data_IF_040727560629
#
_entry.id   IF_040727560629
#
_cell.length_a   1.000
_cell.length_b   1.000
_cell.length_c   1.000
_cell.angle_alpha   90.00
_cell.angle_beta   90.00
_cell.angle_gamma   90.00
#
_symmetry.space_group_name_H-M   'P 1'
#
loop_
_entity.id
_entity.type
_entity.pdbx_description
1 polymer ?
#
# COMPACT_ATOMS: atom_id res chain seq x y z
N UNK A 1 -22.59 5.28 25.31
CA UNK A 1 -21.17 4.71 25.69
C UNK A 1 -20.20 5.52 24.35
N UNK A 2 -19.12 6.49 24.58
CA UNK A 2 -18.35 6.23 23.54
C UNK A 2 -17.30 5.31 23.16
N UNK A 3 -17.29 4.05 22.31
CA UNK A 3 -16.77 3.47 21.49
C UNK A 3 -15.35 4.25 21.76
N UNK A 4 -13.78 3.83 22.43
CA UNK A 4 -12.91 4.47 22.28
C UNK A 4 -11.78 3.32 21.49
N UNK A 5 -10.67 3.71 20.71
CA UNK A 5 -10.15 2.94 20.23
C UNK A 5 -8.76 2.99 20.56
N UNK A 6 -8.19 1.98 21.30
CA UNK A 6 -6.72 2.03 21.73
C UNK A 6 -6.13 1.69 20.66
N UNK A 7 -4.72 2.22 21.04
CA UNK A 7 -3.39 1.97 20.16
C UNK A 7 -2.24 1.68 21.12
N UNK A 8 -2.05 0.80 21.30
CA UNK A 8 -0.58 0.14 22.15
C UNK A 8 0.71 0.57 21.52
N UNK A 9 1.09 0.67 22.53
CA UNK A 9 2.85 1.81 21.99
C UNK A 9 4.14 1.01 23.02
N UNK A 10 5.04 0.15 22.65
CA UNK A 10 5.66 0.05 23.09
C UNK A 10 7.18 -0.59 22.72
N UNK A 11 7.84 -1.23 23.23
CA UNK A 11 9.27 -1.20 22.76
C UNK A 11 10.00 -2.37 23.60
N UNK A 12 11.20 -3.03 23.23
CA UNK A 12 12.22 -3.61 23.99
C UNK A 12 12.84 -2.83 24.93
N UNK A 13 13.73 -3.52 26.56
CA UNK A 13 14.31 -2.37 27.08
C UNK A 13 15.43 -1.53 26.40
N UNK A 14 14.99 -0.16 26.92
CA UNK A 14 16.30 0.49 26.15
C UNK A 14 15.97 1.33 24.55
N UNK A 15 14.48 1.08 24.79
CA UNK A 15 13.78 1.94 23.08
C UNK A 15 12.89 3.08 23.92
N UNK A 16 13.42 3.46 25.20
CA UNK A 16 12.33 4.62 25.95
C UNK A 16 12.68 6.05 25.13
N UNK A 17 13.39 6.06 24.71
CA UNK A 17 14.17 7.33 24.12
C UNK A 17 13.05 7.51 22.44
N UNK A 18 13.36 6.76 21.47
CA UNK A 18 12.91 6.54 20.62
C UNK A 18 11.05 6.38 20.52
N UNK A 19 10.33 5.28 21.19
CA UNK A 19 9.39 5.70 21.86
C UNK A 19 9.03 7.23 22.06
N UNK A 20 9.69 7.87 22.93
CA UNK A 20 9.19 9.20 23.25
C UNK A 20 9.24 10.16 22.50
N UNK A 21 10.43 9.84 21.28
CA UNK A 21 10.83 10.75 20.18
C UNK A 21 9.17 10.60 19.61
N UNK A 22 9.14 9.52 18.72
CA UNK A 22 7.97 9.15 18.04
C UNK A 22 6.45 9.57 18.64
N UNK A 23 6.32 9.16 19.74
CA UNK A 23 4.90 9.40 20.51
C UNK A 23 4.79 11.12 20.45
N UNK A 24 6.00 11.91 20.92
CA UNK A 24 5.79 13.15 20.43
C UNK A 24 5.43 13.98 19.00
N UNK A 25 6.07 13.45 18.30
CA UNK A 25 5.64 13.36 16.58
C UNK A 25 4.74 13.14 16.18
N UNK A 26 3.91 11.91 16.35
CA UNK A 26 2.80 11.60 16.98
C UNK A 26 1.28 12.70 17.30
N UNK A 27 1.80 12.53 18.39
CA UNK A 27 1.26 14.13 19.03
C UNK A 27 1.41 15.44 18.14
N UNK A 28 2.51 15.64 17.35
CA UNK A 28 2.48 17.19 17.04
C UNK A 28 1.59 16.66 15.73
N UNK A 29 1.44 15.62 14.93
CA UNK A 29 1.03 15.30 13.77
C UNK A 29 -0.91 15.03 14.09
N UNK A 30 -0.93 14.48 15.14
CA UNK A 30 -2.74 14.26 15.36
C UNK A 30 -2.71 15.17 16.90
N UNK A 31 -3.83 16.09 16.65
CA UNK A 31 -3.76 17.13 17.58
C UNK A 31 -4.43 16.19 18.94
N UNK A 32 -3.76 16.66 19.75
CA UNK A 32 -4.50 16.08 21.12
C UNK A 32 -5.62 16.99 21.73
N UNK A 33 -6.12 16.02 22.90
CA UNK A 33 -6.71 16.70 23.92
C UNK A 33 -6.31 17.26 24.90
N UNK A 34 -5.88 18.56 25.29
CA UNK A 34 -5.32 18.91 26.25
C UNK A 34 -5.78 18.61 27.31
N UNK A 35 -7.28 18.48 27.86
CA UNK A 35 -8.34 18.35 28.76
C UNK A 35 -8.02 16.42 29.70
N UNK A 36 -7.07 15.60 28.97
CA UNK A 36 -6.67 14.47 29.19
C UNK A 36 -5.66 14.01 29.82
N UNK A 37 -5.54 13.44 31.12
CA UNK A 37 -4.12 12.53 31.28
C UNK A 37 -3.45 11.88 30.49
N UNK A 38 -3.96 11.45 29.61
CA UNK A 38 -4.25 10.22 28.58
C UNK A 38 -3.21 10.86 27.76
N UNK A 39 -2.57 10.90 26.77
CA UNK A 39 -2.35 11.00 25.49
C UNK A 39 -3.10 10.38 23.76
N UNK A 40 -4.04 11.42 24.00
CA UNK A 40 -5.49 10.99 22.96
C UNK A 40 -4.66 11.75 21.81
N UNK A 41 -4.83 10.64 20.47
CA UNK A 41 -4.83 11.24 19.44
C UNK A 41 -6.34 11.58 18.83
N UNK A 42 -6.09 12.72 17.73
CA UNK A 42 -7.22 12.54 16.86
C UNK A 42 -7.27 12.59 15.76
N UNK A 43 -7.63 11.46 14.94
CA UNK A 43 -7.24 11.19 13.66
C UNK A 43 -8.41 11.73 13.00
N UNK A 44 -8.11 12.80 11.97
CA UNK A 44 -9.17 13.27 10.78
C UNK A 44 -8.81 13.04 9.82
N UNK A 45 -9.62 12.39 8.88
CA UNK A 45 -9.58 12.41 7.20
C UNK A 45 -10.64 12.80 6.54
N UNK A 46 -10.67 12.52 5.25
CA UNK A 46 -11.77 12.98 4.03
C UNK A 46 -13.33 12.30 4.34
N UNK A 47 -12.74 11.17 5.23
CA UNK A 47 -13.89 10.22 5.25
C UNK A 47 -14.46 10.06 7.04
N UNK A 48 -13.95 10.08 7.88
CA UNK A 48 -14.27 9.98 9.35
C UNK A 48 -12.94 10.79 10.25
N UNK A 49 -13.63 11.12 11.57
CA UNK A 49 -12.81 11.07 12.27
C UNK A 49 -12.81 10.24 13.60
N UNK A 50 -11.57 10.06 14.19
CA UNK A 50 -11.61 8.96 15.19
C UNK A 50 -10.63 9.05 16.42
N UNK A 51 -11.06 8.92 17.66
CA UNK A 51 -10.28 9.22 18.73
C UNK A 51 -9.51 7.53 19.78
N UNK A 52 -8.49 8.18 19.08
CA UNK A 52 -7.16 6.93 19.40
C UNK A 52 -6.60 7.13 20.46
N UNK A 53 -6.47 6.25 21.63
CA UNK A 53 -6.03 6.52 23.32
C UNK A 53 -4.77 5.82 23.12
N UNK A 54 -3.33 6.64 23.15
CA UNK A 54 -1.98 5.92 23.38
C UNK A 54 -1.72 4.94 24.20
N UNK A 55 -1.87 3.95 24.74
CA UNK A 55 -1.43 3.04 25.59
C UNK A 55 -0.63 1.96 25.97
N UNK A 56 0.59 2.52 26.78
CA UNK A 56 1.72 1.87 27.27
C UNK A 56 1.59 0.43 27.16
N UNK A 57 2.81 -0.35 26.89
CA UNK A 57 2.83 -1.67 26.59
C UNK A 57 1.95 -2.48 28.45
N UNK A 58 3.03 -1.48 29.31
CA UNK A 58 3.01 -1.73 30.73
C UNK A 58 1.51 -1.66 31.48
N UNK A 59 0.57 -0.89 30.65
CA UNK A 59 -0.81 -0.94 31.05
C UNK A 59 -1.52 -1.87 30.82
N UNK A 60 -2.40 -2.13 32.04
CA UNK A 60 -3.17 -3.00 32.60
C UNK A 60 -4.54 -2.52 32.80
N UNK A 61 -5.51 -3.11 31.83
CA UNK A 61 -7.01 -2.32 32.26
C UNK A 61 -7.24 -3.43 33.63
N UNK A 62 -8.06 -2.09 33.82
CA UNK A 62 -9.27 -2.58 35.00
C UNK A 62 -10.62 -3.61 34.12
N UNK A 63 -10.90 -4.51 34.41
CA UNK A 63 -11.76 -5.54 33.97
C UNK A 63 -12.74 -5.61 32.79
N UNK A 64 -13.42 -4.07 33.74
CA UNK A 64 -14.61 -3.54 33.34
C UNK A 64 -14.80 -2.04 32.08
N UNK A 65 -13.16 -2.18 31.45
CA UNK A 65 -13.35 -1.71 30.62
C UNK A 65 -13.62 -1.92 28.80
N UNK A 66 -14.40 -1.64 28.19
CA UNK A 66 -14.60 -2.17 27.06
C UNK A 66 -13.96 -1.66 25.97
N UNK A 67 -12.72 -1.59 26.22
CA UNK A 67 -11.42 -1.08 24.79
C UNK A 67 -11.54 -2.22 24.13
N UNK A 68 -11.60 -1.83 22.90
CA UNK A 68 -11.19 -2.37 21.38
C UNK A 68 -9.54 -2.25 21.05
N UNK A 69 -8.68 -2.98 21.81
CA UNK A 69 -7.57 -2.62 21.21
C UNK A 69 -7.06 -2.59 19.60
N UNK A 70 -7.18 -1.72 18.86
CA UNK A 70 -7.67 -1.21 17.34
C UNK A 70 -6.33 -1.95 16.74
N UNK A 71 -5.16 -1.43 17.62
CA UNK A 71 -3.65 -1.43 17.09
C UNK A 71 -2.09 -1.63 17.80
N UNK A 72 -1.46 -1.84 17.42
CA UNK A 72 -0.39 -2.27 17.84
C UNK A 72 0.96 -1.50 16.87
N UNK A 73 1.62 -0.64 17.91
CA UNK A 73 3.06 -0.19 17.47
C UNK A 73 4.44 -0.69 17.88
N UNK A 74 4.92 -2.00 17.52
CA UNK A 74 6.52 -2.34 18.23
C UNK A 74 7.40 -1.30 17.87
N UNK A 75 8.24 -0.63 18.87
CA UNK A 75 9.20 0.27 18.35
C UNK A 75 10.49 0.20 19.03
N UNK A 76 11.17 -0.02 18.04
CA UNK A 76 13.35 -0.35 19.02
C UNK A 76 14.08 0.05 18.34
N UNK A 77 15.01 0.43 18.82
CA UNK A 77 16.05 0.65 17.94
C UNK A 77 16.97 -0.15 16.89
N UNK A 78 17.40 -0.04 15.61
CA UNK A 78 18.00 -0.70 14.69
C UNK A 78 19.08 -1.57 14.78
N UNK A 79 19.78 -0.91 16.42
CA UNK A 79 20.78 -2.28 16.72
C UNK A 79 20.39 -3.45 17.35
N UNK A 80 19.12 -3.37 18.00
CA UNK A 80 18.11 -4.48 18.81
C UNK A 80 17.83 -5.31 17.55
N UNK A 81 18.46 -6.80 18.17
CA UNK A 81 17.57 -7.95 17.47
C UNK A 81 16.20 -8.06 17.41
N UNK A 82 15.53 -8.53 16.40
CA UNK A 82 14.20 -8.41 16.45
C UNK A 82 13.46 -9.88 16.97
N UNK A 83 14.35 -10.77 17.13
CA UNK A 83 13.83 -11.87 18.15
C UNK A 83 13.25 -11.48 19.57
N UNK A 84 14.26 -10.50 19.84
CA UNK A 84 14.15 -9.64 21.64
C UNK A 84 12.41 -9.39 21.42
N UNK A 85 11.75 -9.01 20.00
CA UNK A 85 10.34 -8.88 20.03
C UNK A 85 9.83 -9.79 20.55
N UNK A 86 9.99 -11.24 20.41
CA UNK A 86 8.61 -11.93 20.52
C UNK A 86 8.47 -12.36 21.96
N UNK A 87 9.46 -12.00 23.02
CA UNK A 87 8.26 -12.53 23.80
C UNK A 87 7.16 -11.60 24.41
N UNK A 88 7.31 -10.03 23.63
CA UNK A 88 6.66 -8.96 23.65
C UNK A 88 5.62 -9.11 22.95
N UNK A 89 5.64 -9.93 22.03
CA UNK A 89 4.40 -9.73 21.12
C UNK A 89 3.38 -10.97 21.30
N UNK A 90 4.39 -11.99 21.88
CA UNK A 90 3.47 -13.21 22.54
C UNK A 90 2.52 -13.10 24.03
N UNK A 91 3.51 -12.04 24.59
CA UNK A 91 2.36 -11.61 25.63
C UNK A 91 1.45 -10.68 25.29
N UNK A 92 1.62 -9.65 24.41
CA UNK A 92 -0.01 -9.16 24.18
C UNK A 92 -0.71 -10.06 23.12
N UNK A 93 -0.50 -10.83 22.62
CA UNK A 93 -1.20 -11.93 22.04
C UNK A 93 -1.56 -12.78 22.94
N UNK A 94 -1.09 -12.85 24.28
CA UNK A 94 -1.89 -14.03 25.54
C UNK A 94 -2.82 -13.38 26.17
N UNK A 95 -2.10 -11.73 26.47
CA UNK A 95 -3.02 -10.85 27.20
C UNK A 95 -4.35 -10.33 26.97
N UNK A 96 -4.48 -10.18 25.67
CA UNK A 96 -5.74 -9.38 24.70
C UNK A 96 -6.06 -9.96 23.66
N UNK A 97 -7.43 -10.53 23.97
CA UNK A 97 -8.02 -11.31 22.76
C UNK A 97 -8.29 -9.98 21.40
N UNK A 98 -7.42 -10.22 20.59
CA UNK A 98 -8.20 -9.60 19.15
C UNK A 98 -7.20 -8.36 18.64
N UNK A 99 -6.01 -8.29 19.97
CA UNK A 99 -4.86 -7.14 20.30
C UNK A 99 -4.49 -6.76 18.41
N UNK A 100 -4.51 -5.43 17.81
CA UNK A 100 -4.31 -4.71 17.03
C UNK A 100 -4.76 -5.61 15.52
N UNK A 101 -5.95 -6.32 15.77
CA UNK A 101 -6.43 -6.78 14.33
C UNK A 101 -6.62 -5.50 13.31
N UNK A 102 -6.90 -4.36 13.62
CA UNK A 102 -6.90 -3.47 12.56
C UNK A 102 -5.55 -2.46 11.80
N UNK A 103 -4.74 -2.50 13.14
CA UNK A 103 -3.36 -2.00 12.58
C UNK A 103 -2.05 -2.80 13.54
N UNK A 104 -0.81 -3.53 12.91
CA UNK A 104 0.37 -3.63 13.36
C UNK A 104 1.47 -3.03 12.78
N UNK A 105 2.05 -2.34 13.38
CA UNK A 105 3.18 -1.88 13.03
C UNK A 105 4.68 -1.95 13.37
N UNK A 106 5.88 -2.48 12.85
CA UNK A 106 7.09 -2.83 13.30
C UNK A 106 8.30 -1.74 13.27
N UNK A 107 8.14 -0.63 13.87
CA UNK A 107 9.35 0.11 13.14
C UNK A 107 10.60 0.64 14.24
N UNK A 108 11.63 0.02 13.22
CA UNK A 108 13.36 0.47 13.50
C UNK A 108 13.09 1.65 13.48
N UNK A 109 13.90 2.03 14.62
CA UNK A 109 13.79 3.61 14.89
C UNK A 109 15.86 3.80 14.41
N UNK A 110 16.15 4.72 13.76
CA UNK A 110 17.50 4.85 13.51
C UNK A 110 18.34 6.31 13.66
N UNK A 111 19.35 6.49 13.38
CA UNK A 111 20.08 7.87 12.97
C UNK A 111 20.94 7.49 11.90
N UNK A 112 20.72 8.43 10.62
CA UNK A 112 21.48 7.86 9.86
C UNK A 112 23.04 7.33 9.80
N UNK A 113 23.52 8.26 10.25
CA UNK A 113 24.99 7.75 10.92
C UNK A 113 25.53 6.51 11.40
N UNK A 114 24.49 5.67 11.84
CA UNK A 114 24.04 4.69 12.72
C UNK A 114 24.16 3.37 12.18
N UNK A 115 23.62 3.55 10.87
CA UNK A 115 23.54 2.35 9.67
C UNK A 115 24.52 2.61 8.25
N UNK A 116 24.95 1.66 7.93
CA UNK A 116 25.84 1.27 7.10
C UNK A 116 25.59 0.37 5.80
N UNK A 117 23.96 1.19 5.19
CA UNK A 117 23.12 0.65 4.58
C UNK A 117 24.06 -0.25 3.54
N UNK A 118 25.19 -0.23 2.84
CA UNK A 118 25.79 -0.86 2.00
C UNK A 118 27.10 -2.06 2.47
N UNK A 119 25.95 -2.41 3.56
CA UNK A 119 27.00 -3.53 4.72
C UNK A 119 26.04 -5.01 4.31
N UNK A 120 26.22 -5.89 3.93
CA UNK A 120 25.70 -7.35 3.48
C UNK A 120 24.78 -7.91 4.64
N UNK A 121 25.87 -7.27 6.03
CA UNK A 121 25.02 -7.15 7.98
C UNK A 121 23.43 -6.65 7.77
N UNK A 122 23.78 -5.67 7.04
CA UNK A 122 22.39 -4.65 7.31
C UNK A 122 21.56 -5.40 6.25
N UNK A 123 21.75 -6.03 5.27
CA UNK A 123 20.92 -6.44 3.95
C UNK A 123 19.77 -7.69 5.04
N UNK A 124 20.83 -8.56 5.43
CA UNK A 124 20.54 -9.73 5.94
C UNK A 124 19.99 -9.57 7.10
N UNK A 125 20.12 -8.23 8.05
CA UNK A 125 19.22 -8.26 9.01
C UNK A 125 17.79 -7.58 8.53
N UNK A 126 18.13 -6.83 7.85
CA UNK A 126 16.70 -6.17 7.65
C UNK A 126 15.93 -7.25 6.86
N UNK A 127 16.70 -8.57 6.48
CA UNK A 127 15.42 -9.46 5.81
C UNK A 127 15.02 -10.43 6.56
N UNK A 128 15.88 -10.63 7.97
CA UNK A 128 15.24 -11.57 9.00
C UNK A 128 14.00 -10.59 9.59
N UNK A 129 14.33 -8.98 9.85
CA UNK A 129 12.98 -8.36 10.51
C UNK A 129 11.57 -8.48 9.68
N UNK A 130 11.98 -8.55 8.19
CA UNK A 130 10.57 -8.30 7.39
C UNK A 130 9.91 -9.39 7.98
N UNK A 131 11.01 -11.00 7.30
CA UNK A 131 10.42 -11.89 7.34
C UNK A 131 9.98 -12.09 8.85
N UNK A 132 10.28 -11.98 9.99
CA UNK A 132 9.40 -12.10 11.38
C UNK A 132 8.05 -11.14 11.37
N UNK A 133 8.13 -9.97 10.95
CA UNK A 133 7.47 -8.99 10.48
C UNK A 133 6.31 -10.09 10.28
N UNK A 134 6.24 -10.70 8.81
CA UNK A 134 5.23 -10.72 7.65
C UNK A 134 4.85 -11.91 8.35
N UNK A 135 5.25 -12.94 9.39
CA UNK A 135 4.96 -14.22 9.85
C UNK A 135 3.98 -13.75 10.79
N UNK A 136 4.00 -12.83 11.81
CA UNK A 136 3.19 -12.00 13.11
C UNK A 136 2.20 -10.90 12.39
N UNK A 137 2.24 -10.91 10.78
CA UNK A 137 1.16 -9.81 10.58
C UNK A 137 1.54 -8.07 10.63
N UNK A 138 2.90 -8.26 11.15
CA UNK A 138 3.08 -6.64 11.20
C UNK A 138 3.73 -6.28 9.86
N UNK A 139 3.65 -4.82 9.69
CA UNK A 139 4.46 -4.13 8.79
C UNK A 139 5.71 -3.34 9.04
N UNK A 140 6.78 -4.02 8.33
CA UNK A 140 7.76 -3.22 8.85
C UNK A 140 8.17 -1.76 8.24
N UNK A 141 8.55 -1.11 9.07
CA UNK A 141 9.30 0.35 8.31
C UNK A 141 10.15 0.69 9.46
N UNK A 142 10.80 1.50 8.54
CA UNK A 142 12.74 2.00 8.64
C UNK A 142 12.41 3.81 8.92
N UNK A 143 12.66 4.22 10.40
CA UNK A 143 12.58 5.59 10.48
C UNK A 143 13.14 6.25 10.93
N UNK A 144 14.43 7.11 10.35
CA UNK A 144 15.04 7.90 10.75
C UNK A 144 14.24 9.65 11.76
N UNK A 145 14.86 9.46 13.14
CA UNK A 145 14.46 9.86 13.66
C UNK A 145 14.69 11.35 13.98
N UNK A 146 15.69 11.71 12.98
CA UNK A 146 16.27 13.12 12.96
C UNK A 146 15.28 13.86 13.04
N UNK A 147 15.07 15.21 12.96
CA UNK A 147 14.93 15.83 12.37
C UNK A 147 13.81 16.21 10.90
N UNK A 148 14.95 15.70 10.07
CA UNK A 148 15.07 15.86 8.27
C UNK A 148 14.13 14.28 8.25
N UNK A 149 14.18 13.39 9.08
CA UNK A 149 13.66 11.86 8.84
C UNK A 149 11.71 12.21 8.67
N UNK A 150 11.64 12.86 10.06
CA UNK A 150 10.58 12.89 10.30
C UNK A 150 9.67 13.59 9.58
N UNK A 151 10.04 14.18 8.65
CA UNK A 151 9.66 15.41 7.64
C UNK A 151 9.88 15.02 6.30
N UNK A 152 10.63 14.33 5.83
CA UNK A 152 10.62 13.64 5.01
C UNK A 152 9.55 12.34 4.21
N UNK A 153 9.56 12.21 3.05
CA UNK A 153 8.42 11.37 2.60
C UNK A 153 6.87 11.99 1.88
N UNK A 154 6.39 13.06 3.04
CA UNK A 154 5.42 13.60 2.80
C UNK A 154 4.46 13.74 1.66
N UNK A 155 5.80 14.28 0.60
CA UNK A 155 4.86 14.22 -0.61
C UNK A 155 5.23 13.00 -1.57
N UNK A 156 6.20 12.53 -1.14
CA UNK A 156 6.38 11.19 -1.98
C UNK A 156 4.94 10.56 -2.32
N UNK A 157 5.20 9.71 -3.65
CA UNK A 157 3.46 9.11 -4.52
C UNK A 157 3.42 7.67 -2.97
N UNK A 158 4.94 6.93 -2.88
CA UNK A 158 4.53 5.62 -2.12
C UNK A 158 5.70 6.69 -1.13
N UNK A 159 5.14 6.46 0.24
CA UNK A 159 5.41 6.69 1.65
C UNK A 159 6.51 5.74 2.08
N UNK A 160 7.47 6.42 2.99
CA UNK A 160 8.09 5.43 3.49
C UNK A 160 8.62 6.52 5.00
N UNK A 161 9.04 5.74 5.75
CA UNK A 161 9.66 5.79 6.99
C UNK A 161 8.37 6.23 7.90
N UNK A 162 8.98 7.94 8.66
CA UNK A 162 7.51 8.54 9.21
C UNK A 162 6.37 8.65 8.92
N UNK A 163 6.63 8.96 7.33
CA UNK A 163 5.32 9.65 6.56
C UNK A 163 4.72 8.08 6.21
N UNK A 164 5.37 7.23 6.09
CA UNK A 164 4.44 5.62 6.37
C UNK A 164 3.41 5.72 7.48
N UNK A 165 4.49 5.47 8.87
CA UNK A 165 3.71 5.34 9.92
C UNK A 165 2.15 6.41 9.66
N UNK A 166 2.07 7.48 9.65
CA UNK A 166 1.13 8.20 9.42
C UNK A 166 0.20 7.76 8.56
N UNK A 167 0.64 7.74 7.29
CA UNK A 167 -0.13 6.74 6.50
C UNK A 167 -1.00 5.74 6.50
N UNK A 168 -0.43 4.69 7.38
CA UNK A 168 -0.85 3.58 7.78
C UNK A 168 -1.70 4.01 9.11
N UNK A 169 -1.52 4.98 9.60
CA UNK A 169 -2.49 5.53 11.09
C UNK A 169 -3.78 6.28 9.98
N UNK A 170 -3.59 7.02 9.10
CA UNK A 170 -5.30 7.73 8.39
C UNK A 170 -5.45 6.84 7.75
N UNK A 171 -5.44 5.86 7.08
CA UNK A 171 -5.78 4.92 6.46
C UNK A 171 -6.67 3.66 7.37
N UNK A 172 -6.21 3.58 8.59
CA UNK A 172 -7.07 2.50 9.53
C UNK A 172 -7.87 3.05 10.13
N UNK A 173 -9.39 1.81 9.86
CA UNK A 173 -10.38 2.51 10.34
C UNK A 173 -10.94 1.73 11.78
N UNK A 174 -10.67 2.47 12.23
CA UNK A 174 -11.22 2.61 14.02
C UNK A 174 -12.04 2.17 14.40
N UNK A 175 -12.27 2.06 15.71
CA UNK A 175 -13.58 1.61 16.38
C UNK A 175 -14.31 2.30 16.57
N UNK A 176 -13.61 4.09 16.83
CA UNK A 176 -14.19 4.67 17.27
C UNK A 176 -14.14 5.86 16.64
N UNK A 177 -14.19 5.70 15.13
CA UNK A 177 -14.56 6.34 13.75
C UNK A 177 -15.78 6.60 13.68
N UNK A 178 -16.19 7.64 13.91
CA UNK A 178 -17.04 8.53 13.43
C UNK A 178 -17.70 8.94 11.46
N UNK A 179 -18.18 8.67 10.89
CA UNK A 179 -18.51 9.00 8.95
C UNK A 179 -18.71 10.42 9.07
N UNK A 180 -18.03 11.58 8.46
CA UNK A 180 -18.21 12.88 8.30
C UNK A 180 -19.93 12.82 7.82
N UNK A 181 -20.62 13.85 8.38
CA UNK A 181 -22.38 14.13 7.83
C UNK A 181 -21.74 14.78 6.32
N UNK A 182 -21.36 15.23 6.09
CA UNK A 182 -21.11 15.44 4.66
C UNK A 182 -21.61 14.71 3.54
N UNK A 183 -21.07 13.78 3.32
CA UNK A 183 -21.50 12.08 3.06
C UNK A 183 -22.70 11.08 3.44
N UNK A 184 -23.11 11.43 4.72
CA UNK A 184 -24.04 10.60 5.27
C UNK A 184 -25.16 10.80 4.62
N UNK A 185 -25.79 11.89 4.00
CA UNK A 185 -26.99 12.05 3.28
C UNK A 185 -26.65 11.64 1.64
N UNK A 186 -25.49 11.10 1.04
CA UNK A 186 -25.81 10.42 -0.35
C UNK A 186 -25.47 9.25 -0.30
N UNK A 187 -25.14 8.60 0.90
CA UNK A 187 -25.21 6.82 1.45
C UNK A 187 -26.74 6.49 1.48
N UNK A 188 -27.49 7.58 2.54
CA UNK A 188 -28.32 7.67 3.04
C UNK A 188 -29.60 7.42 1.61
N UNK A 189 -29.29 8.43 0.76
CA UNK A 189 -30.06 8.44 -0.51
C UNK A 189 -29.99 7.67 -1.43
N UNK A 190 -28.57 7.32 -1.99
CA UNK A 190 -28.67 5.87 -2.19
C UNK A 190 -29.17 4.46 -2.05
N UNK A 191 -29.02 4.34 -1.06
CA UNK A 191 -29.94 3.02 -0.14
C UNK A 191 -31.01 3.60 -0.14
N UNK A 192 -31.61 4.50 0.16
CA UNK A 192 -33.16 4.71 -0.41
C UNK A 192 -33.55 4.91 -2.02
N UNK A 193 -32.95 4.75 -2.79
CA UNK A 193 -33.58 4.71 -4.39
C UNK A 193 -33.39 3.08 -4.74
N UNK A 194 -33.12 2.31 -3.57
CA UNK A 194 -33.71 0.69 -4.69
C UNK A 194 -34.96 0.18 -4.31
N UNK A 195 -35.80 1.14 -3.93
CA UNK A 195 -37.08 0.66 -3.02
C UNK A 195 -38.63 1.12 -4.02
N UNK A 196 -38.38 2.19 -5.18
CA UNK A 196 -39.26 2.30 -5.75
C UNK A 196 -39.43 2.18 -6.87
N UNK A 197 -39.07 0.61 -7.95
CA UNK A 197 -40.10 0.16 -8.68
C UNK A 197 -40.97 0.97 -8.85
N UNK A 198 -42.05 1.92 -8.85
CA UNK A 198 -43.31 2.46 -9.72
C UNK A 198 -43.59 3.98 -9.84
N UNK A 199 -42.53 4.58 -10.81
CA UNK A 199 -42.63 5.94 -11.26
C UNK A 199 -42.50 6.05 -12.92
N UNK A 200 -43.48 6.51 -13.52
CA UNK A 200 -43.39 6.63 -15.46
C UNK A 200 -42.61 7.59 -15.07
N UNK A 201 -41.26 7.64 -15.96
CA UNK A 201 -40.42 8.43 -16.64
C UNK A 201 -41.17 9.46 -17.35
N UNK A 202 -41.16 10.59 -16.97
CA UNK A 202 -41.51 11.80 -17.17
C UNK A 202 -40.74 12.37 -18.06
N UNK A 203 -40.22 12.48 -19.65
CA UNK A 203 -39.05 13.02 -20.27
C UNK A 203 -39.55 14.90 -19.90
N UNK A 204 -38.17 15.34 -19.52
CA UNK A 204 -37.96 16.54 -19.70
C UNK A 204 -36.85 16.68 -20.65
N UNK A 205 -37.13 17.63 -21.38
CA UNK A 205 -36.01 18.37 -22.13
C UNK A 205 -35.11 18.66 -21.63
N UNK A 206 -33.78 18.56 -22.50
CA UNK A 206 -32.82 19.19 -21.88
C UNK A 206 -33.04 20.94 -22.64
N UNK A 207 -32.55 22.06 -22.10
CA UNK A 207 -32.31 23.37 -22.57
C UNK A 207 -31.00 23.85 -22.90
N UNK A 208 -30.35 23.60 -24.41
CA UNK A 208 -29.19 24.26 -24.52
C UNK A 208 -28.68 25.66 -24.18
N UNK A 209 -27.89 25.42 -23.20
CA UNK A 209 -27.38 27.23 -22.99
C UNK A 209 -25.40 27.30 -23.42
N UNK A 210 -25.19 27.65 -24.72
CA UNK A 210 -24.24 27.85 -25.11
C UNK A 210 -23.40 28.87 -24.57
N UNK A 211 -22.35 28.14 -24.04
CA UNK A 211 -21.12 29.01 -23.79
C UNK A 211 -19.78 29.43 -24.24
N UNK A 212 -19.31 30.45 -24.52
CA UNK A 212 -18.24 30.28 -25.22
C UNK A 212 -16.93 30.00 -24.69
N UNK A 213 -16.00 29.21 -25.57
CA UNK A 213 -14.81 29.71 -24.88
C UNK A 213 -13.78 30.09 -26.11
N UNK A 214 -13.25 30.65 -26.00
CA UNK A 214 -11.99 31.53 -27.02
C UNK A 214 -11.31 30.37 -27.25
N UNK A 215 -10.93 29.93 -28.16
CA UNK A 215 -9.92 29.58 -29.62
C UNK A 215 -8.58 30.46 -29.32
N UNK A 216 -7.15 29.27 -29.06
CA UNK A 216 -5.90 29.97 -29.58
C UNK A 216 -5.06 28.84 -29.78
N UNK A 217 -5.51 29.28 -31.05
CA UNK A 217 -4.46 27.92 -31.84
C UNK A 217 -3.29 28.09 -31.72
N UNK A 218 -2.20 27.42 -31.41
CA UNK A 218 -1.27 27.00 -31.74
C UNK A 218 -0.86 25.48 -32.64
N UNK A 219 -0.14 25.62 -33.84
CA UNK A 219 0.08 24.70 -34.58
C UNK A 219 1.19 23.38 -34.11
N UNK A 220 0.69 22.51 -33.78
CA UNK A 220 1.79 21.39 -33.36
C UNK A 220 1.87 20.41 -34.47
N UNK A 221 2.81 20.49 -35.11
CA UNK A 221 3.03 19.20 -36.19
C UNK A 221 3.05 17.94 -35.58
N UNK A 222 2.28 17.10 -36.26
CA UNK A 222 2.01 15.55 -36.09
C UNK A 222 2.74 14.90 -36.83
N UNK A 223 3.92 13.94 -36.29
CA UNK A 223 4.18 13.61 -36.95
C UNK A 223 3.89 12.04 -37.37
N UNK A 224 3.27 11.79 -38.84
CA UNK A 224 2.51 11.11 -38.90
C UNK A 224 2.88 9.38 -38.62
N UNK A 225 2.55 8.81 -38.18
CA UNK A 225 2.61 7.23 -37.97
C UNK A 225 2.16 6.53 -39.39
N UNK A 226 2.96 5.69 -39.90
CA UNK A 226 3.28 5.17 -40.91
C UNK A 226 3.42 3.65 -40.29
N UNK A 227 1.97 3.43 -40.61
CA UNK A 227 1.52 1.51 -40.19
C UNK A 227 1.73 0.81 -41.13
N UNK A 228 3.17 0.38 -41.82
CA UNK A 228 2.85 -0.65 -42.72
C UNK A 228 2.25 -1.87 -42.50
N UNK A 229 1.24 -2.18 -43.18
CA UNK A 229 0.67 -3.93 -42.97
C UNK A 229 1.42 -4.42 -43.37
N UNK A 230 2.64 -5.50 -42.90
CA UNK A 230 3.00 -6.64 -43.17
C UNK A 230 2.63 -7.67 -43.12
N UNK A 231 2.04 -8.02 -44.22
CA UNK A 231 1.38 -9.41 -43.82
C UNK A 231 2.15 -10.72 -44.75
N UNK A 232 2.81 -11.18 -43.66
CA UNK A 232 3.71 -12.57 -43.94
C UNK A 232 2.93 -13.45 -43.70
N UNK A 233 2.89 -14.29 -44.34
CA UNK A 233 2.39 -15.49 -44.82
C UNK A 233 3.77 -16.47 -45.16
N UNK A 234 4.69 -16.66 -44.48
CA UNK A 234 5.85 -17.85 -44.73
C UNK A 234 6.19 -18.81 -43.96
N UNK A 235 5.11 -20.28 -44.42
CA UNK A 235 5.53 -21.42 -43.81
C UNK A 235 7.01 -21.96 -44.67
N UNK A 236 8.21 -21.50 -43.64
CA UNK A 236 9.48 -22.58 -44.04
C UNK A 236 10.03 -22.64 -43.03
N UNK A 237 9.63 -24.40 -42.62
CA UNK A 237 10.79 -24.98 -41.56
C UNK A 237 12.60 -25.20 -42.49
N UNK A 238 13.37 -24.66 -41.36
CA UNK A 238 14.53 -24.89 -42.14
C UNK A 238 15.22 -23.45 -41.99
N UNK A 239 15.60 -22.89 -40.54
CA UNK A 239 16.68 -22.39 -40.03
C UNK A 239 16.26 -21.91 -38.28
N UNK A 240 16.29 -22.56 -37.06
CA UNK A 240 16.09 -21.88 -36.27
C UNK A 240 16.98 -21.01 -35.66
N UNK A 241 18.30 -21.01 -35.76
CA UNK A 241 19.55 -20.16 -34.78
C UNK A 241 19.38 -19.03 -35.08
N UNK A 242 18.67 -18.18 -36.00
CA UNK A 242 18.75 -17.11 -36.13
C UNK A 242 16.71 -16.56 -35.73
N UNK A 243 16.11 -17.38 -35.32
CA UNK A 243 15.04 -16.81 -34.51
C UNK A 243 15.39 -16.34 -33.26
N UNK A 244 15.77 -16.79 -32.54
CA UNK A 244 16.32 -16.77 -31.08
C UNK A 244 17.24 -15.66 -30.94
N UNK A 245 17.65 -15.12 -31.84
CA UNK A 245 18.36 -14.07 -31.70
C UNK A 245 17.34 -12.59 -31.77
N UNK A 246 16.49 -13.00 -32.59
CA UNK A 246 15.34 -11.91 -33.22
C UNK A 246 14.42 -11.35 -31.72
N UNK A 247 14.32 -12.67 -31.04
CA UNK A 247 13.67 -12.65 -30.37
C UNK A 247 14.16 -12.00 -28.58
N UNK A 248 15.37 -12.42 -28.68
CA UNK A 248 16.29 -11.72 -27.35
C UNK A 248 16.06 -9.98 -28.18
N UNK A 249 16.89 -9.69 -29.01
CA UNK A 249 17.33 -8.50 -29.81
C UNK A 249 15.65 -7.75 -29.30
N UNK A 250 14.21 -8.67 -29.52
CA UNK A 250 12.85 -7.69 -29.10
C UNK A 250 12.52 -7.47 -27.47
N UNK A 251 13.42 -8.86 -26.98
CA UNK A 251 13.51 -8.35 -24.98
C UNK A 251 13.60 -7.61 -24.61
N UNK A 252 15.58 -7.17 -25.75
CA UNK A 252 16.30 -6.17 -24.81
C UNK A 252 15.43 -4.72 -25.30
N UNK A 253 15.11 -4.81 -26.66
CA UNK A 253 14.24 -3.35 -26.90
C UNK A 253 12.92 -3.62 -25.68
N UNK A 254 12.42 -3.92 -25.39
CA UNK A 254 11.47 -3.95 -24.65
C UNK A 254 11.87 -3.43 -22.66
N UNK A 255 12.93 -4.50 -22.33
CA UNK A 255 13.59 -4.06 -21.29
C UNK A 255 13.84 -2.31 -20.93
N UNK A 256 14.55 -2.16 -22.31
CA UNK A 256 15.42 -0.26 -22.23
C UNK A 256 13.77 0.09 -22.38
N UNK A 257 12.57 -0.03 -22.97
CA UNK A 257 11.79 1.09 -23.31
C UNK A 257 10.76 0.92 -21.39
N UNK A 258 10.45 0.22 -20.73
CA UNK A 258 10.18 -0.45 -19.94
C UNK A 258 10.84 1.09 -18.65
N UNK A 259 12.25 0.15 -18.13
CA UNK A 259 13.18 1.35 -17.78
C UNK A 259 13.03 2.90 -18.23
N UNK A 260 12.47 2.96 -19.45
CA UNK A 260 13.06 4.65 -19.30
C UNK A 260 11.75 5.13 -19.42
N UNK A 261 10.16 4.45 -19.81
CA UNK A 261 9.32 4.77 -19.18
C UNK A 261 9.44 5.09 -17.01
N UNK A 262 9.86 3.82 -16.44
CA UNK A 262 10.10 4.38 -15.18
C UNK A 262 10.88 5.71 -15.16
N UNK A 263 12.33 5.95 -15.76
CA UNK A 263 12.35 6.88 -15.65
C UNK A 263 12.16 8.25 -15.80
N UNK A 264 11.34 8.43 -16.96
CA UNK A 264 10.67 9.09 -17.33
C UNK A 264 9.43 10.06 -16.17
N UNK A 265 8.33 9.05 -15.72
CA UNK A 265 7.56 8.50 -15.02
C UNK A 265 8.29 9.52 -13.24
N UNK A 266 9.71 9.46 -13.47
CA UNK A 266 10.37 9.72 -12.05
C UNK A 266 10.70 10.94 -12.15
N UNK A 267 10.78 11.43 -13.39
CA UNK A 267 11.39 12.87 -13.72
C UNK A 267 10.09 13.87 -13.60
N UNK A 268 9.14 13.22 -13.91
CA UNK A 268 8.31 14.09 -13.95
C UNK A 268 7.39 14.51 -15.48
N UNK A 269 8.21 14.11 -16.35
CA UNK A 269 7.82 14.62 -17.88
C UNK A 269 6.92 14.04 -18.69
N UNK A 270 6.31 12.85 -18.16
CA UNK A 270 4.96 12.23 -18.76
C UNK A 270 3.77 12.22 -17.70
N UNK A 271 2.65 12.51 -18.07
CA UNK A 271 1.71 12.50 -17.71
C UNK A 271 0.59 11.37 -17.51
N UNK A 272 -0.02 10.88 -16.41
CA UNK A 272 -0.43 10.07 -15.69
C UNK A 272 -1.26 8.95 -16.97
N UNK A 273 -1.53 9.92 -18.55
CA UNK A 273 -2.38 9.32 -19.48
C UNK A 273 -1.59 8.76 -20.30
N UNK A 274 -0.56 9.54 -20.45
CA UNK A 274 0.48 9.12 -21.57
C UNK A 274 1.42 7.72 -20.89
N UNK A 275 1.79 8.13 -19.08
CA UNK A 275 2.26 6.68 -18.63
C UNK A 275 1.62 5.55 -18.91
N UNK A 276 -0.08 5.51 -18.91
CA UNK A 276 -0.88 4.54 -18.92
C UNK A 276 -0.53 4.22 -20.68
N UNK A 277 -1.04 4.59 -21.30
CA UNK A 277 -0.81 4.11 -22.64
C UNK A 277 0.14 3.68 -23.08
N UNK A 278 1.88 3.67 -22.50
CA UNK A 278 2.71 3.56 -22.84
C UNK A 278 2.96 2.15 -22.51
N UNK A 279 2.38 1.88 -20.83
CA UNK A 279 2.74 0.81 -20.25
C UNK A 279 1.70 -0.09 -21.10
N UNK A 280 0.26 0.11 -21.52
CA UNK A 280 -0.65 -0.48 -21.91
C UNK A 280 0.34 -1.31 -23.49
N UNK A 281 0.82 -0.23 -24.18
CA UNK A 281 1.45 -0.68 -25.34
C UNK A 281 3.02 -2.06 -24.80
N UNK A 282 3.47 -1.50 -23.88
CA UNK A 282 4.69 -2.58 -23.53
C UNK A 282 3.64 -3.83 -22.81
N UNK A 283 2.68 -3.91 -22.24
CA UNK A 283 2.17 -5.29 -21.47
C UNK A 283 1.73 -6.16 -22.94
N UNK A 284 1.30 -4.98 -24.17
CA UNK A 284 0.61 -6.19 -25.51
C UNK A 284 1.77 -6.65 -26.03
N UNK A 285 3.10 -6.19 -26.36
CA UNK A 285 4.15 -6.43 -26.70
C UNK A 285 4.76 -7.43 -25.94
N UNK A 286 4.72 -7.54 -24.98
CA UNK A 286 5.19 -8.68 -23.77
C UNK A 286 4.46 -9.87 -23.79
N UNK A 287 3.42 -9.29 -24.50
CA UNK A 287 2.01 -10.54 -24.09
C UNK A 287 2.04 -11.36 -25.29
N UNK A 288 2.33 -10.54 -26.64
CA UNK A 288 2.65 -11.36 -27.92
C UNK A 288 4.16 -12.23 -28.07
N UNK A 289 5.36 -11.30 -27.68
CA UNK A 289 6.08 -12.16 -26.93
C UNK A 289 6.17 -13.91 -26.34
N UNK A 290 5.69 -13.65 -25.07
CA UNK A 290 5.38 -14.58 -24.36
C UNK A 290 4.37 -15.98 -25.32
N UNK A 291 3.42 -15.60 -26.14
CA UNK A 291 2.82 -16.18 -27.18
C UNK A 291 3.33 -17.29 -28.24
N UNK A 292 4.36 -16.22 -28.49
CA UNK A 292 5.00 -16.99 -28.88
C UNK A 292 6.24 -17.45 -29.04
N UNK A 293 6.85 -17.47 -27.64
CA UNK A 293 7.33 -18.64 -26.81
C UNK A 293 6.94 -19.60 -26.63
N UNK A 294 5.80 -20.09 -26.98
CA UNK A 294 4.75 -21.22 -27.07
C UNK A 294 4.60 -21.29 -25.43
N UNK A 295 4.54 -20.85 -24.69
CA UNK A 295 3.80 -20.88 -23.35
C UNK A 295 2.04 -21.30 -23.18
N UNK A 296 1.52 -21.64 -24.29
CA UNK A 296 0.59 -21.98 -24.86
C UNK A 296 0.16 -24.00 -24.71
N UNK A 297 -0.22 -23.94 -23.82
CA UNK A 297 -1.09 -25.74 -23.68
C UNK A 297 -0.22 -26.47 -23.75
N UNK A 298 0.50 -27.23 -23.44
CA UNK A 298 0.81 -28.84 -23.51
C UNK A 298 1.17 -29.15 -22.47
N UNK A 299 0.11 -29.77 -21.57
CA UNK A 299 -0.36 -30.98 -20.49
C UNK A 299 -1.44 -30.76 -19.91
N UNK A 300 -2.18 -31.43 -21.25
CA UNK A 300 -3.79 -31.83 -20.75
C UNK A 300 -3.91 -33.54 -20.98
N UNK A 301 -3.05 -34.09 -20.52
CA UNK A 301 -2.54 -35.72 -20.44
C UNK A 301 -2.26 -36.42 -19.03
N UNK A 302 -2.34 -36.91 -17.95
CA UNK A 302 -2.33 -38.11 -17.93
C UNK A 302 -3.26 -38.57 -16.64
N UNK A 303 -4.49 -39.58 -17.02
CA UNK A 303 -5.43 -40.14 -16.07
C UNK A 303 -4.59 -41.46 -15.32
N UNK A 304 -4.22 -41.06 -14.10
CA UNK A 304 -4.40 -42.06 -12.86
C UNK A 304 -5.62 -42.32 -12.29
N UNK A 305 -6.37 -42.89 -12.78
CA UNK A 305 -7.28 -43.63 -11.98
C UNK A 305 -6.76 -44.48 -10.78
N UNK A 306 -6.92 -43.68 -9.71
CA UNK A 306 -6.98 -44.52 -8.46
C UNK A 306 -7.78 -45.40 -7.82
N UNK A 307 -8.10 -47.09 -8.74
CA UNK A 307 -8.77 -47.86 -8.31
C UNK A 307 -8.86 -48.28 -6.66
N UNK A 308 -10.36 -48.49 -6.24
CA UNK A 308 -10.39 -49.26 -5.34
C UNK A 308 -9.37 -50.09 -4.66
N UNK A 309 -9.42 -49.98 -3.40
CA UNK A 309 -8.97 -50.96 -2.45
C UNK A 309 -9.85 -51.10 -0.63
N UNK A 310 -11.03 -51.49 -1.35
CA UNK A 310 -11.90 -52.03 0.05
C UNK A 310 -11.21 -53.22 0.67
N UNK A 311 -10.41 -53.34 2.02
CA UNK A 311 -10.57 -54.08 2.66
C UNK A 311 -10.57 -53.49 4.05
N UNK A 312 -11.36 -54.51 4.51
CA UNK A 312 -11.60 -54.50 6.28
C UNK A 312 -11.01 -54.08 7.03
#
# INVERSE_FOLDING_TARGET
MSCKSSLRIGGPFGSETSISILQKELSGHFPSDEQSSTTSLQITNKYFGANVELVPFDHTYSSDSLHKEDGILLIFPCKTQIDTLTDLHNTLESTVPEVGDTLRLCISTHVPSDIDTTSKLYEETYSQRVLWCLDRGYEYIEVDITEGGLRAGFDDREKDGFARVVEAMNGTVWSSAVMGKSKASIAQTLLNSCDDENQPVKEEKPKANEDKIPETEKPVESPSTDCSENNIVSDKKEDNEDQEEDLFNNFEQMVNEAKRIREASHSGNLTDEERRARAGNAAEMLMGLLGQMGFDEEDDDDGSSYDSNSNQ
#
